data_IF_430959382776
#
_entry.id   IF_430959382776
#
_cell.length_a   1.000
_cell.length_b   1.000
_cell.length_c   1.000
_cell.angle_alpha   90.00
_cell.angle_beta   90.00
_cell.angle_gamma   90.00
#
_symmetry.space_group_name_H-M   'P 1'
#
loop_
_entity.id
_entity.type
_entity.pdbx_description
1 polymer ?
#
# COMPACT_ATOMS: atom_id res chain seq x y z
N UNK A 1 41.10 -2.53 20.71
CA UNK A 1 40.02 -1.33 20.56
C UNK A 1 40.59 -0.34 19.27
N UNK A 2 39.55 -0.88 18.42
CA UNK A 2 40.41 -0.32 17.12
C UNK A 2 40.13 1.62 17.27
N UNK A 3 40.84 2.28 16.35
CA UNK A 3 40.88 3.63 16.63
C UNK A 3 39.11 3.86 15.59
N UNK A 4 38.81 3.32 14.90
CA UNK A 4 37.99 3.63 14.45
C UNK A 4 36.44 3.07 15.17
N UNK A 5 36.24 2.42 15.63
CA UNK A 5 35.39 2.47 17.03
C UNK A 5 34.92 3.60 17.67
N UNK A 6 35.66 4.23 18.37
CA UNK A 6 35.99 5.45 18.91
C UNK A 6 35.62 6.52 18.12
N UNK A 7 36.11 6.37 16.42
CA UNK A 7 35.74 7.71 15.46
C UNK A 7 34.07 7.89 15.20
N UNK A 8 33.52 6.38 15.51
CA UNK A 8 32.01 6.50 14.72
C UNK A 8 31.25 6.61 15.80
N UNK A 9 32.02 6.49 17.17
CA UNK A 9 31.07 6.73 18.67
C UNK A 9 31.32 8.60 18.76
N UNK A 10 31.67 9.05 18.69
CA UNK A 10 31.87 10.70 18.10
C UNK A 10 31.09 11.09 17.24
N UNK A 11 31.09 10.51 16.07
CA UNK A 11 30.26 11.14 15.07
C UNK A 11 28.11 11.34 15.39
N UNK A 12 28.67 10.35 16.29
CA UNK A 12 26.75 10.12 16.45
C UNK A 12 26.20 10.88 17.71
N UNK A 13 27.81 11.77 18.45
CA UNK A 13 26.77 12.46 19.44
C UNK A 13 26.87 13.83 18.88
N UNK A 14 27.73 14.10 18.48
CA UNK A 14 27.35 15.78 17.18
C UNK A 14 26.37 16.15 16.27
N UNK A 15 25.73 16.95 16.57
CA UNK A 15 24.35 17.33 15.55
C UNK A 15 24.76 17.00 13.93
N UNK A 16 24.09 16.39 13.67
CA UNK A 16 23.97 16.08 12.48
C UNK A 16 24.21 17.00 11.37
N UNK A 17 24.17 17.95 11.57
CA UNK A 17 24.06 19.76 10.95
C UNK A 17 24.53 20.28 11.87
N UNK A 18 25.51 21.68 11.23
CA UNK A 18 25.86 22.63 12.14
C UNK A 18 24.52 23.56 12.14
N UNK A 19 24.34 24.12 13.41
CA UNK A 19 22.85 24.45 13.82
C UNK A 19 22.73 25.72 13.44
N UNK A 20 24.17 26.64 13.42
CA UNK A 20 24.10 27.71 13.06
C UNK A 20 23.74 28.53 11.40
N UNK A 21 23.65 27.55 10.57
CA UNK A 21 23.63 27.66 9.16
C UNK A 21 22.24 27.52 8.62
N UNK A 22 21.64 26.87 9.27
CA UNK A 22 20.13 25.67 8.97
C UNK A 22 18.36 26.68 9.01
N UNK A 23 18.76 27.61 9.75
CA UNK A 23 17.61 28.27 10.08
C UNK A 23 17.61 29.08 9.01
N UNK A 24 16.02 29.41 8.45
CA UNK A 24 15.81 29.84 7.17
C UNK A 24 14.48 30.68 7.37
N UNK A 25 14.59 31.93 7.27
CA UNK A 25 13.27 33.10 6.96
C UNK A 25 13.27 32.85 5.34
N UNK A 26 13.52 32.08 4.64
CA UNK A 26 13.32 32.22 3.48
C UNK A 26 11.31 32.07 3.03
N UNK A 27 10.98 32.95 2.17
CA UNK A 27 9.49 32.66 2.05
C UNK A 27 9.26 31.41 1.46
N UNK A 28 7.83 31.08 1.87
CA UNK A 28 6.88 30.00 1.97
C UNK A 28 6.95 29.05 0.39
N UNK A 29 7.14 30.29 -0.32
CA UNK A 29 6.94 29.89 -1.80
C UNK A 29 8.32 29.24 -2.32
N UNK A 30 9.35 29.89 -1.48
CA UNK A 30 10.95 29.45 -2.38
C UNK A 30 11.45 27.98 -1.10
N UNK A 31 10.54 27.69 -0.37
CA UNK A 31 10.66 26.85 0.68
C UNK A 31 10.75 25.36 0.40
N UNK A 32 11.73 24.43 0.09
CA UNK A 32 11.87 23.23 -0.92
C UNK A 32 10.85 22.53 -0.31
N UNK A 33 11.10 21.90 0.81
CA UNK A 33 9.76 21.31 1.24
C UNK A 33 7.91 21.76 1.15
N UNK A 34 8.03 22.98 0.97
CA UNK A 34 6.76 23.44 0.79
C UNK A 34 6.30 23.24 -0.25
N UNK A 35 7.34 23.07 -1.43
CA UNK A 35 7.56 23.10 -2.99
C UNK A 35 7.30 21.48 -3.26
N UNK A 36 7.57 20.93 -2.65
CA UNK A 36 7.99 19.34 -2.36
C UNK A 36 6.19 18.69 -2.34
N UNK A 37 5.88 19.39 -1.32
CA UNK A 37 4.84 19.23 -0.79
C UNK A 37 3.41 19.41 -1.95
N UNK A 38 3.04 21.06 -2.46
CA UNK A 38 2.38 21.29 -3.52
C UNK A 38 2.38 20.42 -4.56
N UNK A 39 3.74 19.62 -4.82
CA UNK A 39 3.74 18.97 -5.84
C UNK A 39 2.47 17.59 -5.72
N UNK A 40 2.87 17.20 -4.49
CA UNK A 40 2.01 15.73 -4.36
C UNK A 40 0.57 16.01 -4.67
N UNK A 41 -0.40 14.93 -5.28
CA UNK A 41 -1.73 15.13 -5.89
C UNK A 41 -2.64 14.90 -4.51
N UNK A 42 -2.17 13.77 -3.98
CA UNK A 42 -2.92 13.28 -2.68
C UNK A 42 -3.00 13.68 -1.80
N UNK A 43 -3.82 14.33 -0.59
CA UNK A 43 -3.79 14.79 0.71
C UNK A 43 -2.93 13.80 1.89
N UNK A 44 -3.56 12.56 1.43
CA UNK A 44 -2.68 11.16 2.03
C UNK A 44 -0.78 11.30 1.58
N UNK A 45 -1.00 11.11 0.47
CA UNK A 45 0.49 11.49 0.52
C UNK A 45 0.86 12.43 0.96
N UNK A 46 0.71 14.29 0.85
CA UNK A 46 1.02 14.98 1.56
C UNK A 46 1.14 14.89 2.81
N UNK A 47 0.36 14.69 3.56
CA UNK A 47 0.49 13.96 5.03
C UNK A 47 1.50 13.40 5.04
N UNK A 48 1.75 11.72 4.74
CA UNK A 48 2.76 11.14 4.58
C UNK A 48 4.04 11.90 4.62
N UNK A 49 4.75 12.42 3.68
CA UNK A 49 5.50 13.10 2.99
C UNK A 49 6.13 14.11 4.37
N UNK A 50 5.13 14.75 4.69
CA UNK A 50 5.24 15.63 5.74
C UNK A 50 5.66 15.47 7.15
N UNK A 51 5.07 14.60 7.27
CA UNK A 51 5.70 13.81 8.63
C UNK A 51 6.93 12.65 8.11
N UNK A 52 6.86 12.49 7.14
CA UNK A 52 8.28 11.89 6.84
C UNK A 52 9.09 13.28 7.08
N UNK A 53 9.68 14.28 6.24
CA UNK A 53 10.40 15.65 6.36
C UNK A 53 10.78 15.88 7.81
N UNK A 54 9.53 15.87 8.21
CA UNK A 54 9.28 16.37 9.95
C UNK A 54 10.57 15.87 10.81
N UNK A 55 10.57 13.73 10.43
CA UNK A 55 11.41 12.95 11.06
C UNK A 55 12.46 13.40 10.57
N UNK A 56 12.90 13.71 9.63
CA UNK A 56 14.50 13.77 9.50
C UNK A 56 14.86 15.18 10.08
N UNK A 57 13.73 16.08 10.13
CA UNK A 57 14.42 17.92 10.61
C UNK A 57 14.35 17.77 12.26
N UNK A 58 13.94 17.01 12.79
CA UNK A 58 13.67 16.24 14.19
C UNK A 58 15.44 15.88 14.48
N UNK A 59 15.52 15.36 14.23
CA UNK A 59 17.35 14.86 13.80
C UNK A 59 18.20 15.86 14.62
N UNK A 60 18.10 17.30 13.92
CA UNK A 60 18.28 19.01 14.39
C UNK A 60 17.35 19.93 15.06
N UNK A 61 16.96 19.09 15.55
CA UNK A 61 15.36 19.63 16.85
C UNK A 61 14.73 20.86 15.56
N UNK A 62 14.83 20.84 14.14
CA UNK A 62 13.72 21.49 13.80
C UNK A 62 12.89 20.81 13.04
N UNK A 63 11.78 21.27 11.94
CA UNK A 63 10.83 20.44 11.60
C UNK A 63 10.79 20.89 9.45
N UNK A 64 10.15 20.23 8.93
CA UNK A 64 10.00 19.96 7.97
C UNK A 64 10.68 21.48 7.20
N UNK A 65 9.95 23.01 7.66
CA UNK A 65 9.61 24.15 7.57
C UNK A 65 10.92 25.21 7.74
N UNK A 66 11.55 24.85 8.73
CA UNK A 66 12.64 25.42 9.48
C UNK A 66 13.80 24.81 8.96
N UNK A 67 14.22 23.47 8.59
CA UNK A 67 15.15 23.17 8.35
C UNK A 67 15.38 23.28 6.76
N UNK A 68 17.23 23.90 6.55
CA UNK A 68 17.99 24.67 5.43
C UNK A 68 18.23 23.20 4.82
N UNK A 69 17.18 22.84 4.36
CA UNK A 69 17.40 21.59 3.01
C UNK A 69 18.59 21.57 2.03
N UNK A 70 18.44 22.83 1.50
CA UNK A 70 19.19 23.22 0.35
C UNK A 70 20.99 23.74 0.78
N UNK A 71 21.55 23.00 2.23
CA UNK A 71 22.83 23.59 2.83
C UNK A 71 23.09 22.23 3.24
N UNK A 72 21.93 21.28 2.88
CA UNK A 72 22.58 19.49 3.05
C UNK A 72 23.70 19.30 1.90
N UNK A 73 24.67 18.49 2.37
CA UNK A 73 25.48 17.73 1.54
C UNK A 73 25.75 16.30 1.81
N UNK A 74 26.39 15.33 0.76
CA UNK A 74 26.49 13.98 1.04
C UNK A 74 26.95 13.66 2.76
N UNK A 75 27.62 14.22 2.57
CA UNK A 75 28.58 14.03 4.58
C UNK A 75 26.64 13.73 5.33
N UNK A 76 26.46 14.62 5.40
CA UNK A 76 24.99 15.07 6.07
C UNK A 76 23.98 13.82 6.18
N UNK A 77 23.69 13.98 4.50
CA UNK A 77 22.52 12.99 4.04
C UNK A 77 22.98 11.88 4.72
N UNK A 78 24.16 11.28 4.19
CA UNK A 78 24.66 9.79 4.86
C UNK A 78 24.81 9.80 6.16
N UNK A 79 24.90 10.53 7.11
CA UNK A 79 24.30 10.66 8.27
C UNK A 79 23.86 9.88 8.64
N UNK A 80 22.43 11.08 8.16
CA UNK A 80 20.51 11.19 8.32
C UNK A 80 20.41 9.48 7.82
N UNK A 81 20.81 8.94 6.66
CA UNK A 81 20.61 7.80 6.19
C UNK A 81 21.27 6.77 7.23
N UNK A 82 22.33 6.57 7.73
CA UNK A 82 22.58 5.75 9.14
C UNK A 82 21.76 5.85 10.47
N UNK A 83 21.35 6.99 10.40
CA UNK A 83 20.16 7.20 11.62
C UNK A 83 19.46 6.68 11.40
N UNK A 84 18.66 7.02 10.03
CA UNK A 84 17.73 6.12 10.18
C UNK A 84 17.62 4.67 9.58
N UNK A 85 18.58 3.98 9.32
CA UNK A 85 18.73 2.71 9.33
C UNK A 85 18.95 2.05 10.77
N UNK A 86 19.38 2.55 11.49
CA UNK A 86 19.27 2.50 12.95
C UNK A 86 17.91 2.16 13.87
N UNK A 87 17.30 3.34 13.36
CA UNK A 87 16.17 3.79 14.43
C UNK A 87 14.76 3.25 13.15
N UNK A 88 14.79 2.60 12.56
CA UNK A 88 13.60 2.54 11.81
C UNK A 88 13.54 1.11 10.93
N UNK A 89 12.76 0.49 10.54
CA UNK A 89 12.54 -0.57 9.55
C UNK A 89 12.95 -0.31 8.26
N UNK A 90 13.69 -1.51 7.79
CA UNK A 90 14.29 -0.66 6.34
C UNK A 90 13.12 -0.15 5.52
N UNK A 91 11.91 -0.92 5.14
CA UNK A 91 10.81 0.19 4.44
C UNK A 91 10.74 1.47 4.67
N UNK A 92 10.58 1.71 6.37
CA UNK A 92 10.24 2.78 6.78
C UNK A 92 11.41 4.02 6.62
N UNK A 93 12.01 3.41 6.60
CA UNK A 93 13.65 4.11 6.59
C UNK A 93 13.96 4.50 4.92
N UNK A 94 13.74 3.68 3.77
CA UNK A 94 13.39 3.96 2.91
C UNK A 94 13.24 4.99 2.22
N UNK A 95 11.61 4.67 2.78
CA UNK A 95 10.34 6.11 2.70
C UNK A 95 10.78 7.45 2.90
N UNK A 96 11.87 7.57 4.27
CA UNK A 96 12.08 8.89 4.73
C UNK A 96 12.72 9.06 3.71
N UNK A 97 14.07 8.26 3.22
CA UNK A 97 15.33 8.44 2.28
C UNK A 97 14.38 9.32 0.95
N UNK A 98 13.06 8.49 0.45
CA UNK A 98 12.46 8.77 -0.28
C UNK A 98 11.48 10.08 -0.88
N UNK A 99 11.64 10.60 0.49
CA UNK A 99 10.72 12.51 0.99
C UNK A 99 12.68 13.17 1.30
N UNK A 100 13.73 13.08 1.75
CA UNK A 100 14.83 13.76 1.34
C UNK A 100 14.90 13.74 0.20
N UNK A 101 15.33 12.90 -0.76
CA UNK A 101 15.62 13.04 -1.79
C UNK A 101 14.33 13.61 -2.61
N UNK A 102 13.56 13.77 -2.09
CA UNK A 102 12.47 14.23 -2.85
C UNK A 102 12.51 16.01 -2.97
N UNK A 103 12.43 16.59 -0.97
CA UNK A 103 12.59 17.89 -0.78
C UNK A 103 14.24 18.43 -1.76
N UNK A 104 15.59 17.49 -1.64
CA UNK A 104 16.22 17.83 -2.19
C UNK A 104 16.52 18.10 -3.65
N UNK A 105 15.42 17.63 -4.42
CA UNK A 105 15.19 17.67 -5.73
C UNK A 105 14.51 19.24 -5.88
N UNK A 106 13.55 19.52 -5.10
CA UNK A 106 12.91 21.06 -5.41
C UNK A 106 13.79 21.71 -4.48
N UNK A 107 15.03 21.87 -3.92
CA UNK A 107 16.22 23.07 -3.43
C UNK A 107 17.00 22.92 -5.03
N UNK A 108 17.10 22.05 -5.60
CA UNK A 108 17.99 22.03 -6.82
C UNK A 108 17.17 22.86 -7.55
N UNK A 109 15.71 22.66 -7.77
CA UNK A 109 15.04 23.07 -8.85
C UNK A 109 14.84 24.66 -8.51
N UNK A 110 14.56 24.56 -7.69
CA UNK A 110 14.92 26.86 -7.13
C UNK A 110 16.00 27.44 -7.03
N UNK A 111 17.13 26.52 -7.51
CA UNK A 111 17.84 27.07 -7.74
C UNK A 111 19.09 27.12 -6.43
N UNK A 112 18.62 26.81 -5.32
CA UNK A 112 19.12 26.94 -3.99
C UNK A 112 20.63 26.23 -3.53
N UNK A 113 20.50 24.90 -4.89
CA UNK A 113 21.95 23.79 -4.79
C UNK A 113 22.01 23.79 -5.97
N UNK A 114 23.52 23.56 -6.19
CA UNK A 114 23.95 22.92 -7.65
C UNK A 114 23.68 21.77 -7.85
N UNK A 115 23.62 21.41 -9.28
CA UNK A 115 22.97 20.10 -9.31
C UNK A 115 24.31 19.24 -9.26
N UNK A 116 25.74 19.50 -8.94
CA UNK A 116 26.60 18.65 -8.46
C UNK A 116 26.53 18.39 -7.23
N UNK A 117 25.94 18.99 -6.27
CA UNK A 117 25.61 19.18 -4.42
C UNK A 117 24.76 18.24 -4.77
N UNK A 118 23.70 18.54 -5.41
CA UNK A 118 22.54 18.24 -5.32
C UNK A 118 22.64 16.17 -5.60
N UNK A 119 23.50 15.88 -6.60
CA UNK A 119 23.52 14.62 -7.52
C UNK A 119 24.31 14.11 -6.46
N UNK A 120 25.55 14.20 -5.67
CA UNK A 120 25.90 14.03 -4.41
C UNK A 120 25.26 13.42 -3.21
N UNK A 121 24.33 15.01 -2.72
CA UNK A 121 23.54 14.58 -1.82
C UNK A 121 22.66 13.32 -1.78
N UNK A 122 22.28 13.10 -3.12
CA UNK A 122 20.88 12.35 -3.14
C UNK A 122 21.44 10.55 -3.34
N UNK A 123 23.14 11.00 -3.94
CA UNK A 123 23.66 9.43 -4.13
C UNK A 123 23.82 8.76 -2.88
N UNK A 124 22.68 7.81 -2.58
CA UNK A 124 22.44 6.99 -0.96
C UNK A 124 21.97 5.75 -1.90
N UNK A 125 22.48 4.86 -0.90
CA UNK A 125 21.51 3.14 -1.64
C UNK A 125 20.50 2.67 -0.48
N UNK A 126 19.94 2.55 -1.43
CA UNK A 126 18.40 2.45 -0.64
C UNK A 126 18.78 1.05 0.62
N UNK A 127 18.58 1.56 2.01
CA UNK A 127 18.92 0.16 3.25
C UNK A 127 18.00 -1.21 2.60
N UNK A 128 18.80 -2.16 2.22
CA UNK A 128 18.70 -3.75 2.02
C UNK A 128 18.15 -3.92 3.44
N UNK A 129 17.17 -5.07 3.11
CA UNK A 129 16.34 -6.11 4.05
C UNK A 129 15.87 -6.93 3.35
N UNK A 130 16.30 -8.28 4.31
CA UNK A 130 15.67 -9.89 3.64
C UNK A 130 14.63 -9.99 4.58
N UNK A 131 13.82 -8.95 4.67
CA UNK A 131 12.39 -9.00 5.13
C UNK A 131 11.70 -9.50 4.44
N UNK A 132 11.06 -10.89 5.01
CA UNK A 132 9.55 -11.44 4.38
C UNK A 132 8.47 -10.43 4.03
N UNK A 133 7.86 -10.20 2.86
CA UNK A 133 6.41 -9.30 2.86
C UNK A 133 5.63 -9.47 3.75
N UNK A 134 5.29 -8.25 5.01
CA UNK A 134 5.01 -8.07 5.72
C UNK A 134 3.23 -8.67 5.30
N UNK A 135 2.02 -9.39 6.16
CA UNK A 135 1.17 -10.12 6.13
C UNK A 135 1.31 -11.24 5.81
N UNK A 136 -0.04 -11.83 5.98
CA UNK A 136 -0.27 -13.57 5.52
C UNK A 136 -1.34 -13.36 4.35
N UNK A 137 -1.67 -15.16 3.86
CA UNK A 137 -2.32 -15.60 3.43
C UNK A 137 -3.88 -16.00 3.80
N UNK A 138 -4.79 -15.59 3.99
CA UNK A 138 -5.94 -16.47 4.39
C UNK A 138 -6.49 -17.62 3.99
N UNK A 139 -6.65 -18.51 4.74
CA UNK A 139 -6.95 -19.96 4.20
C UNK A 139 -8.86 -20.35 3.84
N UNK A 140 -8.46 -20.60 3.17
CA UNK A 140 -10.30 -21.11 2.82
C UNK A 140 -11.51 -20.86 3.90
N UNK A 141 -10.96 -21.98 5.17
CA UNK A 141 -11.44 -21.88 6.12
C UNK A 141 -11.34 -20.46 7.37
N UNK A 142 -10.72 -19.91 7.07
CA UNK A 142 -11.01 -18.17 7.75
C UNK A 142 -11.78 -17.71 6.97
N UNK A 143 -11.62 -17.42 5.72
CA UNK A 143 -12.73 -16.84 5.01
C UNK A 143 -13.97 -17.43 4.95
N UNK A 144 -14.10 -18.28 5.05
CA UNK A 144 -15.82 -19.08 5.42
C UNK A 144 -15.69 -19.07 7.24
N UNK A 145 -15.07 -19.29 8.13
CA UNK A 145 -15.43 -18.67 9.45
C UNK A 145 -16.12 -17.15 9.23
N UNK A 146 -15.19 -16.05 8.41
CA UNK A 146 -15.61 -14.53 8.51
C UNK A 146 -17.00 -14.52 8.11
N UNK A 147 -17.22 -15.34 6.61
CA UNK A 147 -18.52 -15.73 6.30
C UNK A 147 -19.65 -16.03 7.12
N UNK A 148 -19.44 -17.03 7.62
CA UNK A 148 -20.25 -17.66 8.66
C UNK A 148 -20.72 -16.64 9.88
N UNK A 149 -20.20 -15.77 10.57
CA UNK A 149 -19.79 -15.05 11.52
C UNK A 149 -21.23 -14.02 10.98
N UNK A 150 -21.32 -13.46 9.65
CA UNK A 150 -21.79 -12.52 9.20
C UNK A 150 -23.20 -12.95 8.65
N UNK A 151 -23.19 -14.26 8.09
CA UNK A 151 -24.68 -14.93 7.92
C UNK A 151 -25.02 -15.43 9.21
N UNK A 152 -24.72 -15.38 10.41
CA UNK A 152 -25.38 -15.69 11.36
C UNK A 152 -25.90 -14.20 12.24
N UNK A 153 -25.44 -13.12 12.03
CA UNK A 153 -25.63 -12.13 12.11
C UNK A 153 -26.95 -11.18 11.48
N UNK A 154 -28.06 -11.26 11.98
CA UNK A 154 -29.32 -10.90 11.76
C UNK A 154 -29.38 -9.74 11.27
N UNK A 155 -28.45 -9.06 12.00
CA UNK A 155 -28.90 -7.83 11.63
C UNK A 155 -27.99 -6.88 10.28
N UNK A 156 -28.86 -5.65 9.37
CA UNK A 156 -28.21 -5.13 8.80
C UNK A 156 -26.89 -5.41 8.25
N UNK A 157 -26.30 -4.79 9.45
CA UNK A 157 -24.22 -5.03 9.53
C UNK A 157 -23.90 -6.59 9.34
N UNK A 158 -24.69 -7.58 9.61
CA UNK A 158 -24.61 -8.70 9.12
C UNK A 158 -24.42 -9.28 7.76
N UNK A 159 -24.93 -8.59 7.01
CA UNK A 159 -25.28 -8.60 5.28
C UNK A 159 -24.39 -7.47 4.80
N UNK A 160 -24.74 -6.37 5.05
CA UNK A 160 -23.31 -5.76 4.66
C UNK A 160 -21.86 -6.20 5.11
N UNK A 161 -21.77 -6.51 5.78
CA UNK A 161 -20.06 -6.92 6.20
C UNK A 161 -20.04 -8.55 5.42
N UNK A 162 -21.00 -9.40 5.06
CA UNK A 162 -20.71 -10.28 4.44
C UNK A 162 -20.60 -9.44 2.82
N UNK A 163 -21.30 -8.78 2.37
CA UNK A 163 -20.91 -8.28 1.17
C UNK A 163 -19.53 -8.04 1.15
N UNK A 164 -18.81 -6.70 2.05
CA UNK A 164 -17.51 -6.80 2.29
C UNK A 164 -16.74 -7.51 1.80
N UNK A 165 -16.50 -8.73 2.46
CA UNK A 165 -15.91 -9.73 2.98
C UNK A 165 -15.71 -10.27 1.63
N UNK A 166 -16.79 -10.68 1.29
CA UNK A 166 -16.94 -11.21 -0.21
C UNK A 166 -15.95 -10.22 -1.51
N UNK A 167 -16.63 -9.22 -1.66
CA UNK A 167 -15.62 -8.20 -2.65
C UNK A 167 -13.97 -8.36 -2.22
N UNK A 168 -13.67 -8.26 -0.99
CA UNK A 168 -12.34 -7.90 -0.60
C UNK A 168 -11.98 -9.34 -1.57
N UNK A 169 -12.53 -10.52 -0.57
CA UNK A 169 -11.74 -11.82 -1.03
C UNK A 169 -11.61 -12.43 -2.83
N UNK A 170 -12.94 -11.78 -3.05
CA UNK A 170 -12.86 -12.29 -5.08
C UNK A 170 -12.63 -11.40 -5.76
N UNK A 171 -12.54 -9.98 -5.35
CA UNK A 171 -11.80 -8.84 -6.26
C UNK A 171 -10.84 -7.89 -5.87
N UNK A 172 -10.21 -8.81 -4.79
CA UNK A 172 -8.95 -8.16 -4.15
C UNK A 172 -8.58 -6.70 -4.18
N UNK A 173 -9.59 -5.78 -3.87
CA UNK A 173 -9.45 -4.19 -3.64
C UNK A 173 -9.11 -4.07 -2.92
N UNK A 174 -8.43 -2.54 -2.92
CA UNK A 174 -7.67 -1.88 -1.76
C UNK A 174 -8.32 -1.81 -0.83
N UNK A 175 -8.69 -1.11 0.63
CA UNK A 175 -9.39 -0.66 1.73
C UNK A 175 -10.32 0.24 1.22
N UNK A 176 -8.97 1.40 0.72
CA UNK A 176 -9.73 2.58 0.27
C UNK A 176 -10.83 2.57 -1.16
N UNK A 177 -10.32 1.63 -1.81
CA UNK A 177 -11.01 1.54 -3.22
C UNK A 177 -12.43 1.06 -2.54
N UNK A 178 -12.32 -0.17 -1.90
CA UNK A 178 -13.70 -0.88 -1.13
C UNK A 178 -14.95 0.30 -0.37
N UNK A 179 -14.08 1.41 -0.05
CA UNK A 179 -14.63 2.27 1.26
C UNK A 179 -15.54 3.86 -0.24
N UNK A 180 -14.33 3.73 -1.10
CA UNK A 180 -15.07 4.63 -2.27
C UNK A 180 -15.92 4.17 -3.47
N UNK A 181 -16.06 2.48 -3.02
CA UNK A 181 -17.03 1.88 -4.38
C UNK A 181 -18.44 3.23 -4.27
N UNK A 182 -19.43 3.18 -5.18
CA UNK A 182 -20.36 3.58 -5.13
C UNK A 182 -21.48 2.36 -6.22
N UNK A 183 -22.86 2.88 -6.09
CA UNK A 183 -23.51 1.73 -6.50
C UNK A 183 -23.91 2.23 -8.02
N UNK A 184 -23.62 3.17 -8.76
CA UNK A 184 -23.69 3.85 -10.15
C UNK A 184 -21.94 3.04 -10.74
N UNK A 185 -21.41 2.36 -10.17
CA UNK A 185 -20.25 1.95 -10.32
C UNK A 185 -20.40 -0.07 -10.48
N UNK A 186 -21.65 -0.47 -9.97
CA UNK A 186 -21.81 -1.99 -9.43
C UNK A 186 -23.17 -2.22 -10.55
N UNK A 187 -22.73 -3.05 -11.49
CA UNK A 187 -23.77 -4.06 -12.55
C UNK A 187 -24.50 -5.18 -12.00
N UNK A 188 -25.56 -5.32 -11.32
CA UNK A 188 -26.21 -6.36 -10.45
C UNK A 188 -25.65 -7.56 -11.27
N UNK A 189 -25.93 -7.54 -12.66
CA UNK A 189 -26.52 -8.61 -13.85
C UNK A 189 -25.42 -9.41 -13.93
N UNK A 190 -24.02 -9.18 -14.43
CA UNK A 190 -23.16 -9.48 -14.42
C UNK A 190 -22.08 -9.36 -13.73
N UNK A 191 -21.90 -8.48 -11.91
CA UNK A 191 -21.34 -8.67 -10.91
C UNK A 191 -20.27 -7.59 -10.86
N UNK A 192 -20.08 -6.91 -12.44
CA UNK A 192 -19.07 -5.80 -12.57
C UNK A 192 -19.02 -4.64 -11.76
N UNK A 193 -18.04 -4.48 -11.19
CA UNK A 193 -18.00 -3.68 -10.18
C UNK A 193 -16.36 -2.41 -11.04
N UNK A 194 -16.25 -1.28 -11.51
CA UNK A 194 -16.01 -0.46 -11.64
C UNK A 194 -15.06 0.12 -10.24
N UNK A 195 -13.87 -0.05 -10.29
CA UNK A 195 -13.18 0.65 -9.54
C UNK A 195 -12.23 1.96 -10.01
N UNK A 196 -12.95 3.23 -9.56
CA UNK A 196 -12.52 4.55 -10.27
C UNK A 196 -11.28 5.03 -9.28
N UNK A 197 -10.46 5.93 -10.09
CA UNK A 197 -9.14 6.54 -9.52
C UNK A 197 -8.13 5.40 -8.30
N UNK A 198 -8.01 4.56 -8.92
CA UNK A 198 -6.85 3.63 -8.35
C UNK A 198 -5.40 4.34 -8.45
N UNK A 199 -4.85 3.35 -7.82
CA UNK A 199 -3.23 4.14 -7.93
C UNK A 199 -3.00 4.67 -9.11
N UNK A 200 -2.36 5.53 -9.13
CA UNK A 200 -2.01 6.44 -10.24
C UNK A 200 -3.11 7.05 -11.22
N UNK A 201 -4.31 6.89 -10.66
CA UNK A 201 -5.48 7.85 -11.34
C UNK A 201 -5.82 6.59 -12.82
N UNK A 202 -5.42 5.44 -12.39
CA UNK A 202 -6.01 4.20 -13.43
C UNK A 202 -7.43 3.77 -12.68
N UNK A 203 -8.72 3.75 -13.64
CA UNK A 203 -9.73 2.66 -13.75
C UNK A 203 -9.20 1.51 -13.86
N UNK A 204 -9.96 0.40 -13.42
CA UNK A 204 -10.14 -1.00 -13.76
C UNK A 204 -11.44 -1.40 -13.31
N UNK A 205 -11.24 -2.75 -14.36
CA UNK A 205 -12.63 -3.73 -13.82
C UNK A 205 -12.26 -4.84 -12.60
N UNK A 206 -13.22 -5.18 -12.08
CA UNK A 206 -13.45 -6.19 -11.09
C UNK A 206 -14.79 -6.89 -11.40
N UNK A 207 -14.53 -8.36 -10.97
CA UNK A 207 -16.19 -9.02 -10.91
C UNK A 207 -16.49 -9.80 -9.35
N UNK A 208 -17.47 -9.41 -8.88
CA UNK A 208 -17.72 -10.25 -7.71
C UNK A 208 -18.32 -11.06 -8.68
N UNK A 209 -18.83 -12.61 -8.21
CA UNK A 209 -19.24 -13.61 -8.72
C UNK A 209 -19.30 -14.57 -6.99
N UNK A 210 -20.56 -16.03 -7.71
CA UNK A 210 -20.97 -16.84 -6.73
C UNK A 210 -21.75 -15.82 -5.71
N UNK A 211 -21.51 -16.58 -4.80
CA UNK A 211 -22.10 -15.92 -3.12
C UNK A 211 -21.07 -14.67 -2.60
N UNK A 212 -19.73 -14.00 -3.49
CA UNK A 212 -19.89 -12.19 -3.66
C UNK A 212 -20.85 -11.85 -3.95
N UNK A 213 -21.34 -12.18 -5.18
CA UNK A 213 -22.43 -11.41 -5.85
C UNK A 213 -23.78 -11.49 -5.45
N UNK A 214 -24.20 -12.87 -4.82
CA UNK A 214 -25.17 -13.01 -3.52
C UNK A 214 -25.10 -11.95 -2.51
N UNK A 215 -24.14 -11.82 -1.45
CA UNK A 215 -24.11 -11.23 -1.04
C UNK A 215 -24.41 -9.35 -0.68
N UNK A 216 -23.79 -9.08 -2.19
CA UNK A 216 -24.04 -8.04 -2.60
C UNK A 216 -25.31 -7.64 -3.23
N UNK A 217 -26.08 -8.37 -3.57
CA UNK A 217 -27.47 -8.60 -4.05
C UNK A 217 -28.40 -8.02 -2.86
N UNK A 218 -27.88 -9.29 -1.72
CA UNK A 218 -28.83 -8.95 -0.55
C UNK A 218 -28.57 -7.54 0.04
N UNK A 219 -27.31 -7.11 0.30
CA UNK A 219 -27.31 -6.17 0.08
C UNK A 219 -27.70 -4.83 -0.15
N UNK A 220 -27.91 -4.96 -1.39
CA UNK A 220 -28.66 -3.96 -2.36
C UNK A 220 -29.98 -3.84 -2.20
N UNK A 221 -30.64 -5.22 -1.55
CA UNK A 221 -31.99 -5.03 -0.90
C UNK A 221 -32.30 -4.09 0.43
N UNK A 222 -31.29 -4.62 1.41
CA UNK A 222 -31.81 -3.34 2.39
C UNK A 222 -30.64 -1.75 2.28
N UNK A 223 -29.93 -2.07 1.38
CA UNK A 223 -29.42 -0.75 0.97
C UNK A 223 -30.38 0.19 0.75
N UNK A 224 -30.75 -0.30 -0.56
CA UNK A 224 -31.48 0.66 -1.21
C UNK A 224 -30.34 0.40 -2.74
N UNK A 225 -31.42 1.02 -4.36
CA UNK A 225 -30.49 0.80 -5.17
C UNK A 225 -30.38 2.71 -5.65
N UNK A 226 -30.66 3.05 -4.58
CA UNK A 226 -30.59 4.76 -4.90
C UNK A 226 -29.12 5.33 -5.78
N UNK A 227 -28.18 5.89 -5.96
CA UNK A 227 -27.01 7.03 -6.37
C UNK A 227 -26.50 6.93 -4.63
N UNK A 228 -25.25 6.77 -5.27
CA UNK A 228 -24.18 6.90 -3.41
C UNK A 228 -23.03 6.18 -3.14
N UNK A 229 -22.87 6.33 -1.71
CA UNK A 229 -21.77 5.09 -1.38
C UNK A 229 -22.18 3.48 -1.84
N UNK A 230 -21.44 2.67 -2.34
CA UNK A 230 -22.18 1.17 -2.48
C UNK A 230 -22.18 0.64 -0.50
N UNK A 231 -21.43 0.94 0.20
CA UNK A 231 -21.19 0.69 1.33
C UNK A 231 -21.29 2.22 2.42
N UNK A 232 -22.43 2.04 3.24
CA UNK A 232 -22.41 2.63 4.31
C UNK A 232 -22.93 2.34 5.78
N UNK A 233 -22.63 3.14 6.32
CA UNK A 233 -22.88 2.73 8.17
C UNK A 233 -24.49 2.59 8.27
N UNK A 234 -24.36 2.09 9.35
CA UNK A 234 -25.19 1.65 10.30
C UNK A 234 -25.06 1.69 11.69
N UNK A 235 -26.35 2.60 11.84
CA UNK A 235 -26.33 3.23 13.64
C UNK A 235 -26.99 2.41 14.13
N UNK A 236 -26.67 2.24 15.97
CA UNK A 236 -26.96 1.44 16.76
C UNK A 236 -28.20 0.80 16.79
N UNK A 237 -29.20 1.83 16.36
CA UNK A 237 -30.81 1.01 15.96
C UNK A 237 -31.10 0.46 14.65
N UNK A 238 -29.88 0.01 14.09
CA UNK A 238 -30.07 -1.18 13.17
C UNK A 238 -30.59 0.07 11.55
N UNK A 239 -30.21 0.94 11.70
CA UNK A 239 -30.60 2.11 10.80
C UNK A 239 -30.00 2.32 9.59
N UNK A 240 -30.06 2.28 8.21
CA UNK A 240 -28.71 2.09 7.36
C UNK A 240 -28.72 4.04 7.15
N UNK A 241 -27.68 4.60 7.18
CA UNK A 241 -27.30 5.98 6.94
C UNK A 241 -26.84 6.07 5.65
N UNK A 242 -27.48 6.81 4.78
CA UNK A 242 -26.97 6.87 3.27
C UNK A 242 -26.45 8.05 2.78
N UNK A 243 -26.34 9.22 3.68
CA UNK A 243 -25.56 10.64 4.06
C UNK A 243 -23.94 10.56 3.49
N UNK A 244 -23.76 9.48 4.24
CA UNK A 244 -22.22 9.19 4.30
C UNK A 244 -21.80 7.88 3.98
N UNK A 245 -20.64 7.53 2.60
CA UNK A 245 -20.36 6.21 2.84
C UNK A 245 -19.19 5.57 4.06
N UNK A 246 -19.03 4.59 4.39
CA UNK A 246 -18.26 3.93 5.39
C UNK A 246 -16.94 4.76 4.72
N UNK A 247 -16.06 5.16 5.95
CA UNK A 247 -14.41 5.70 5.69
C UNK A 247 -13.68 3.97 5.65
N UNK A 248 -12.44 3.76 4.85
CA UNK A 248 -11.43 2.93 5.13
C UNK A 248 -11.10 2.53 6.68
N UNK A 249 -11.10 3.40 7.51
CA UNK A 249 -10.83 3.08 8.74
C UNK A 249 -12.25 2.52 9.53
N UNK A 250 -13.28 2.29 9.45
CA UNK A 250 -14.43 2.07 9.62
C UNK A 250 -14.91 0.80 8.92
N UNK A 251 -14.36 0.57 7.67
CA UNK A 251 -13.74 -0.93 7.37
C UNK A 251 -12.93 -1.88 8.30
N UNK A 252 -11.33 -1.31 8.14
CA UNK A 252 -10.35 -1.51 9.22
C UNK A 252 -11.32 -2.41 10.53
N UNK A 253 -12.00 -1.47 11.36
CA UNK A 253 -13.03 -1.64 12.53
C UNK A 253 -13.70 -2.28 12.61
N UNK A 254 -14.49 -3.20 11.46
CA UNK A 254 -15.09 -3.86 10.88
C UNK A 254 -14.70 -5.35 10.83
N UNK A 255 -12.99 -5.21 10.27
CA UNK A 255 -12.80 -6.32 9.64
C UNK A 255 -12.24 -6.62 11.04
N UNK A 256 -11.42 -6.37 11.88
CA UNK A 256 -10.91 -6.41 12.97
C UNK A 256 -12.41 -7.01 14.48
N UNK A 257 -13.51 -6.90 14.23
CA UNK A 257 -14.58 -6.87 14.98
C UNK A 257 -15.02 -8.51 14.25
N UNK A 258 -15.26 -8.33 13.13
CA UNK A 258 -15.32 -9.89 12.43
C UNK A 258 -14.63 -10.93 12.61
N UNK A 259 -13.31 -10.58 12.64
CA UNK A 259 -12.25 -11.13 12.91
C UNK A 259 -12.17 -12.09 14.52
N UNK A 260 -12.31 -11.12 15.51
CA UNK A 260 -12.46 -11.45 16.70
C UNK A 260 -13.43 -12.78 16.48
N UNK A 261 -14.89 -12.00 16.05
CA UNK A 261 -15.77 -12.96 16.73
C UNK A 261 -15.91 -14.44 15.68
N UNK A 262 -14.92 -14.34 14.46
CA UNK A 262 -14.82 -15.66 13.90
C UNK A 262 -13.43 -16.72 14.52
N UNK A 263 -12.76 -15.89 15.51
CA UNK A 263 -11.99 -16.51 16.17
C UNK A 263 -10.81 -16.67 14.82
N UNK A 264 -10.18 -15.91 14.11
CA UNK A 264 -9.63 -15.41 13.12
C UNK A 264 -8.23 -15.44 13.21
N UNK A 265 -6.77 -15.45 13.46
CA UNK A 265 -5.85 -14.67 13.12
C UNK A 265 -5.82 -13.35 13.17
N UNK A 266 -4.93 -12.28 13.80
CA UNK A 266 -4.97 -10.89 13.15
C UNK A 266 -4.51 -11.15 11.50
N UNK A 267 -5.55 -10.41 10.75
CA UNK A 267 -5.18 -9.93 9.31
C UNK A 267 -5.74 -8.42 9.39
N UNK A 268 -5.59 -7.93 7.40
CA UNK A 268 -6.05 -6.88 7.18
C UNK A 268 -6.66 -7.06 5.91
N UNK A 269 -7.15 -5.85 5.14
CA UNK A 269 -7.74 -6.14 3.89
C UNK A 269 -6.58 -5.98 3.00
N UNK A 270 -5.42 -6.16 3.55
CA UNK A 270 -4.29 -6.26 2.12
C UNK A 270 -4.25 -8.10 2.32
N UNK A 271 -4.57 -8.54 3.06
CA UNK A 271 -4.28 -10.34 3.23
C UNK A 271 -4.99 -10.45 2.34
N UNK A 272 -6.60 -10.04 2.43
CA UNK A 272 -7.25 -10.66 1.49
C UNK A 272 -6.64 -10.29 0.38
N UNK A 273 -6.48 -9.08 -0.80
CA UNK A 273 -5.89 -8.94 -2.03
C UNK A 273 -4.80 -9.99 -2.46
N UNK A 274 -3.76 -10.19 -0.85
CA UNK A 274 -2.83 -11.22 -1.19
C UNK A 274 -3.20 -12.74 -1.71
N UNK A 275 -4.13 -12.99 -0.29
CA UNK A 275 -4.56 -14.28 -1.00
C UNK A 275 -5.45 -14.61 -2.36
N UNK A 276 -6.30 -13.39 -2.87
CA UNK A 276 -6.68 -13.14 -3.92
C UNK A 276 -5.42 -13.44 -5.17
N UNK A 277 -4.84 -12.78 -5.21
CA UNK A 277 -3.59 -12.71 -6.02
C UNK A 277 -2.87 -13.90 -6.08
N UNK A 278 -2.48 -14.49 -4.78
CA UNK A 278 -1.60 -16.27 -4.95
C UNK A 278 -2.99 -16.79 -5.26
N UNK A 279 -4.13 -16.82 -4.95
CA UNK A 279 -4.89 -18.24 -5.27
C UNK A 279 -5.55 -18.12 -6.69
N UNK A 280 -5.07 -16.59 -7.35
CA UNK A 280 -5.73 -16.76 -9.16
C UNK A 280 -4.22 -17.39 -9.69
N UNK A 281 -3.43 -17.19 -9.45
CA UNK A 281 -2.04 -18.00 -9.75
C UNK A 281 -1.78 -19.13 -9.67
N UNK A 282 -2.20 -19.60 -8.60
CA UNK A 282 -2.32 -20.98 -8.10
C UNK A 282 -3.30 -22.09 -9.20
N UNK A 283 -4.30 -21.02 -8.98
CA UNK A 283 -5.54 -21.73 -10.47
C UNK A 283 -4.65 -21.19 -11.73
N UNK A 284 -3.31 -20.92 -12.35
CA UNK A 284 -2.89 -20.91 -13.50
C UNK A 284 -3.59 -20.22 -14.09
N UNK A 285 -3.88 -18.81 -13.41
CA UNK A 285 -4.29 -17.61 -14.22
C UNK A 285 -3.51 -17.20 -14.46
N UNK A 286 -2.70 -16.02 -15.73
CA UNK A 286 -1.64 -15.50 -16.20
C UNK A 286 -1.37 -14.18 -15.59
N UNK A 287 -0.01 -14.00 -15.09
CA UNK A 287 0.51 -13.30 -14.44
C UNK A 287 0.02 -11.38 -14.79
N UNK A 288 -0.39 -11.25 -15.95
CA UNK A 288 -0.50 -10.14 -16.32
C UNK A 288 -1.88 -9.89 -16.45
N UNK A 289 -3.25 -10.76 -16.71
CA UNK A 289 -4.31 -11.05 -16.17
C UNK A 289 -4.48 -10.71 -14.63
N UNK A 290 -3.86 -11.05 -14.00
CA UNK A 290 -3.48 -10.92 -12.31
C UNK A 290 -3.42 -9.66 -11.65
N UNK A 291 -2.58 -9.10 -12.88
CA UNK A 291 -1.57 -7.66 -12.50
C UNK A 291 -2.92 -6.65 -12.72
N UNK A 292 -3.64 -6.97 -13.75
CA UNK A 292 -5.02 -6.14 -13.95
C UNK A 292 -5.86 -6.53 -13.16
N UNK A 293 -6.59 -7.10 -12.62
CA UNK A 293 -7.14 -7.42 -11.95
C UNK A 293 -7.32 -6.65 -10.58
N UNK A 294 -5.77 -7.53 -10.04
CA UNK A 294 -5.19 -6.29 -8.73
C UNK A 294 -4.81 -5.01 -9.14
N UNK A 295 -4.51 -3.91 -10.18
CA UNK A 295 -4.22 -2.92 -10.48
C UNK A 295 -3.28 -2.78 -9.81
N UNK A 296 -2.21 -3.84 -10.02
CA UNK A 296 -0.55 -3.03 -10.36
C UNK A 296 -0.22 -2.74 -11.12
N UNK A 297 0.37 -1.52 -10.96
CA UNK A 297 1.06 -0.64 -12.17
C UNK A 297 2.45 -1.73 -12.59
N UNK A 298 3.17 -2.42 -12.08
CA UNK A 298 4.18 -3.37 -12.01
C UNK A 298 3.74 -4.82 -12.07
N UNK A 299 3.95 -5.82 -12.78
CA UNK A 299 3.86 -6.53 -12.92
C UNK A 299 4.55 -7.30 -12.16
N UNK A 300 6.12 -7.31 -11.81
CA UNK A 300 6.75 -7.47 -10.57
C UNK A 300 5.91 -7.40 -9.47
N UNK A 301 5.25 -6.19 -9.07
CA UNK A 301 4.90 -6.65 -7.66
C UNK A 301 3.58 -7.47 -7.62
N UNK A 302 3.39 -8.61 -9.18
CA UNK A 302 2.35 -9.29 -8.88
C UNK A 302 3.47 -11.01 -8.78
N UNK A 303 4.42 -10.81 -9.24
CA UNK A 303 5.25 -11.83 -8.87
C UNK A 303 5.55 -11.96 -7.64
N UNK A 304 5.28 -11.06 -7.16
CA UNK A 304 6.01 -11.35 -5.55
C UNK A 304 5.39 -12.61 -4.62
N UNK A 305 3.92 -12.85 -5.18
CA UNK A 305 3.04 -13.65 -4.43
C UNK A 305 2.78 -14.86 -5.34
N UNK A 306 3.77 -14.80 -6.69
CA UNK A 306 3.73 -16.00 -6.95
C UNK A 306 4.58 -17.37 -6.40
N UNK A 307 3.92 -18.54 -5.63
CA UNK A 307 4.37 -19.35 -4.95
C UNK A 307 4.73 -20.36 -5.67
N UNK A 308 4.10 -20.59 -6.97
CA UNK A 308 3.98 -22.29 -7.48
C UNK A 308 5.47 -22.89 -7.36
N UNK A 309 5.48 -23.98 -7.27
CA UNK A 309 6.53 -24.59 -7.48
C UNK A 309 7.60 -24.81 -8.68
N UNK A 310 8.40 -25.20 -8.59
CA UNK A 310 9.58 -25.57 -9.74
C UNK A 310 8.38 -26.68 -10.89
N UNK A 311 8.06 -26.98 -10.27
CA UNK A 311 7.16 -27.98 -11.05
C UNK A 311 6.19 -27.76 -12.33
N UNK A 312 5.84 -26.35 -12.23
CA UNK A 312 4.91 -25.37 -13.00
C UNK A 312 5.56 -24.86 -13.78
N UNK A 313 7.21 -24.91 -13.74
CA UNK A 313 7.62 -24.50 -15.22
C UNK A 313 8.37 -26.38 -16.30
N UNK A 314 8.11 -27.28 -15.75
CA UNK A 314 7.96 -28.47 -16.17
C UNK A 314 6.69 -28.36 -16.91
N UNK A 315 5.60 -28.27 -16.14
CA UNK A 315 4.37 -28.37 -16.73
C UNK A 315 4.08 -27.84 -17.56
N UNK A 316 4.48 -26.23 -17.81
CA UNK A 316 4.25 -25.30 -18.76
C UNK A 316 5.25 -25.44 -19.63
N UNK A 317 6.98 -26.42 -19.87
CA UNK A 317 7.26 -27.14 -20.84
C UNK A 317 6.76 -28.61 -21.64
N UNK A 318 6.42 -29.08 -20.99
CA UNK A 318 5.16 -30.15 -21.64
C UNK A 318 4.43 -29.84 -22.02
N UNK A 319 3.66 -28.88 -22.00
CA UNK A 319 3.05 -28.27 -23.38
C UNK A 319 3.07 -28.13 -24.52
N UNK A 320 4.62 -27.95 -24.81
CA UNK A 320 5.53 -27.78 -26.14
C UNK A 320 5.51 -29.29 -26.69
N UNK A 321 5.21 -29.54 -27.81
CA UNK A 321 5.60 -30.79 -28.33
C UNK A 321 6.51 -30.87 -29.87
N UNK A 322 7.16 -31.48 -29.39
CA UNK A 322 8.38 -31.42 -30.25
C UNK A 322 8.54 -33.42 -31.22
N UNK A 323 8.09 -33.51 -32.85
CA UNK A 323 7.48 -34.63 -33.12
C UNK A 323 8.65 -35.28 -33.44
N UNK A 324 9.68 -35.78 -32.35
CA UNK A 324 10.87 -36.85 -32.28
C UNK A 324 10.36 -37.64 -31.76
N UNK A 325 11.11 -38.93 -32.28
CA UNK A 325 11.18 -40.38 -31.90
C UNK A 325 12.51 -40.80 -31.75
N UNK A 326 12.48 -41.39 -30.46
CA UNK A 326 14.11 -42.02 -29.57
C UNK A 326 14.47 -42.77 -30.89
N UNK A 327 15.76 -42.73 -31.44
CA UNK A 327 15.89 -43.90 -32.51
C UNK A 327 16.60 -45.23 -31.58
N UNK A 328 15.81 -46.26 -31.77
CA UNK A 328 15.69 -47.54 -30.66
C UNK A 328 16.98 -48.85 -31.35
N UNK A 329 18.32 -48.00 -31.75
CA UNK A 329 19.77 -48.56 -32.00
C UNK A 329 20.53 -47.42 -32.13
N UNK A 330 21.51 -47.73 -31.03
CA UNK A 330 22.99 -46.87 -31.42
C UNK A 330 23.86 -48.14 -31.42
#
# INVERSE_FOLDING_TARGET
>A
MSILGTYLETAMTDPIIPTSQLVTTTPLSQNPAVVYLARLTSALSKRTMRAALDKIAALDGQDAFTLHWAALRYQHTLAIRARLAADYAPATANKLLSALRGVLKEAWRLGQMSAEDYQRAVDLENIKAETLPAGRDLSFGEIKALADVCMNDPSPAGVRDAAIIGVLATCGVRRAELASLRVEHFETDSGKIVIRGGKGNKDRTVYATHGALDALLDWLVLRGTHLGALFVPINKGGSVQHERGMSAQAVYKMLVKRGLEAGVKEFSAHDFRRTFVGDLLDRGVDIATVAKLAGHSDVKTTARYDRRPETTKCDAAGKLHFPYHRRSSW
#
